data_IF_223856302453
#
_entry.id   IF_223856302453
#
_cell.length_a   1.000
_cell.length_b   1.000
_cell.length_c   1.000
_cell.angle_alpha   90.00
_cell.angle_beta   90.00
_cell.angle_gamma   90.00
#
_symmetry.space_group_name_H-M   'P 1'
#
loop_
_entity.id
_entity.type
_entity.pdbx_description
1 polymer ?
#
# COMPACT_ATOMS: atom_id res chain seq x y z
N UNK A 1 0.96 -14.39 -6.92
CA UNK A 1 0.71 -14.20 -8.06
C UNK A 1 1.86 -14.96 -9.27
N UNK A 2 1.77 -16.25 -9.74
CA UNK A 2 2.39 -16.74 -10.98
C UNK A 2 2.86 -15.75 -11.72
N UNK A 3 4.08 -16.30 -12.61
CA UNK A 3 4.63 -15.31 -13.52
C UNK A 3 3.64 -14.84 -14.58
N UNK A 4 2.59 -15.47 -15.18
CA UNK A 4 1.76 -15.14 -16.37
C UNK A 4 0.89 -14.28 -15.12
N UNK A 5 0.00 -13.90 -14.28
CA UNK A 5 -0.62 -13.01 -13.70
C UNK A 5 0.25 -11.61 -13.48
N UNK A 6 1.56 -11.69 -12.87
CA UNK A 6 2.74 -10.63 -12.81
C UNK A 6 2.59 -9.69 -14.34
N UNK A 7 2.87 -10.91 -15.72
CA UNK A 7 3.02 -9.96 -16.93
C UNK A 7 1.66 -9.49 -17.12
N UNK A 8 0.20 -9.67 -17.01
CA UNK A 8 -0.97 -9.47 -17.26
C UNK A 8 -1.12 -7.89 -16.78
N UNK A 9 -0.73 -8.32 -15.21
CA UNK A 9 -0.73 -6.86 -14.26
C UNK A 9 -0.28 -5.62 -15.07
N UNK A 10 0.96 -5.98 -15.14
CA UNK A 10 2.19 -5.18 -15.52
C UNK A 10 1.62 -4.41 -17.10
N UNK A 11 1.23 -5.25 -18.12
CA UNK A 11 0.40 -5.17 -18.99
C UNK A 11 -0.96 -3.72 -18.76
N UNK A 12 -1.59 -4.58 -17.45
CA UNK A 12 -2.68 -3.35 -17.53
C UNK A 12 -2.56 -2.48 -16.88
N UNK A 13 -1.92 -2.40 -16.20
CA UNK A 13 -0.83 -1.04 -15.40
C UNK A 13 -0.53 -0.20 -16.61
N UNK A 14 0.63 -0.78 -17.68
CA UNK A 14 0.84 0.25 -18.94
C UNK A 14 -0.32 0.64 -19.42
N UNK A 15 -1.30 0.11 -19.75
CA UNK A 15 -2.57 0.81 -20.45
C UNK A 15 -3.25 1.69 -19.64
N UNK A 16 -3.04 1.49 -18.13
CA UNK A 16 -3.93 2.44 -17.32
C UNK A 16 -2.75 3.72 -17.07
N UNK A 17 -1.56 3.33 -17.23
CA UNK A 17 -1.03 4.75 -17.32
C UNK A 17 -1.17 5.71 -18.13
N UNK A 18 -1.78 4.94 -19.75
CA UNK A 18 -1.81 6.14 -20.48
C UNK A 18 -2.85 6.39 -20.89
N UNK A 19 -4.02 6.14 -19.93
CA UNK A 19 -5.31 6.77 -19.68
C UNK A 19 -5.88 7.48 -18.56
N UNK A 20 -4.91 7.19 -17.83
CA UNK A 20 -5.75 7.44 -15.82
C UNK A 20 -5.91 9.36 -16.44
N UNK A 21 -5.28 9.70 -16.76
CA UNK A 21 -4.97 11.69 -17.43
C UNK A 21 -6.14 11.82 -18.08
N UNK A 22 -6.68 11.06 -18.95
CA UNK A 22 -7.61 11.55 -19.97
C UNK A 22 -9.34 11.58 -19.63
N UNK A 23 -9.47 12.39 -19.57
CA UNK A 23 -11.01 12.71 -18.92
C UNK A 23 -11.95 11.99 -19.33
N UNK A 24 -11.95 11.90 -20.98
CA UNK A 24 -13.28 10.89 -21.49
C UNK A 24 -13.09 9.32 -20.96
N UNK A 25 -11.73 9.22 -20.83
CA UNK A 25 -11.42 7.38 -20.65
C UNK A 25 -11.74 7.09 -19.27
N UNK A 26 -12.57 8.07 -18.51
CA UNK A 26 -12.63 8.09 -16.71
C UNK A 26 -12.80 7.12 -16.43
N UNK A 27 -14.17 6.73 -17.16
CA UNK A 27 -14.93 5.57 -16.86
C UNK A 27 -14.13 4.23 -16.66
N UNK A 28 -13.15 4.03 -18.15
CA UNK A 28 -12.22 3.20 -17.98
C UNK A 28 -10.86 2.80 -17.33
N UNK A 29 -10.62 4.01 -17.19
CA UNK A 29 -9.09 4.09 -16.59
C UNK A 29 -9.83 3.67 -14.89
N UNK A 30 -10.80 4.23 -14.38
CA UNK A 30 -11.40 4.42 -13.15
C UNK A 30 -11.74 2.70 -12.97
N UNK A 31 -12.47 1.97 -13.90
CA UNK A 31 -12.67 0.28 -13.84
C UNK A 31 -11.49 -0.70 -13.78
N UNK A 32 -9.88 -0.33 -14.59
CA UNK A 32 -9.18 -0.76 -14.51
C UNK A 32 -8.31 -0.50 -13.20
N UNK A 33 -8.32 0.59 -12.82
CA UNK A 33 -7.35 0.75 -11.50
C UNK A 33 -7.87 -0.09 -10.63
N UNK A 34 -9.74 0.22 -10.50
CA UNK A 34 -10.04 -1.17 -9.56
C UNK A 34 -9.92 -2.00 -9.84
N UNK A 35 -9.74 -2.90 -10.52
CA UNK A 35 -9.33 -4.48 -11.07
C UNK A 35 -7.77 -4.43 -10.47
N UNK A 36 -6.62 -3.60 -10.86
CA UNK A 36 -5.85 -3.73 -10.59
C UNK A 36 -5.41 -3.47 -8.76
N UNK A 37 -6.04 -2.45 -8.24
CA UNK A 37 -5.57 -2.33 -6.50
C UNK A 37 -6.45 -3.76 -6.15
N UNK A 38 -7.56 -3.90 -6.61
CA UNK A 38 -8.22 -5.28 -5.58
C UNK A 38 -7.62 -6.47 -6.09
N UNK A 39 -6.85 -6.92 -7.07
CA UNK A 39 -6.14 -7.77 -7.30
C UNK A 39 -4.73 -7.99 -6.47
N UNK A 40 -4.00 -6.67 -5.62
CA UNK A 40 -3.53 -6.76 -4.59
C UNK A 40 -4.12 -6.50 -3.19
N UNK A 41 -5.21 -6.28 -3.23
CA UNK A 41 -5.97 -6.81 -1.60
C UNK A 41 -7.28 -7.28 -1.48
N UNK A 42 -7.16 -8.31 -2.35
CA UNK A 42 -8.36 -9.30 -2.60
C UNK A 42 -9.39 -8.58 -2.96
N UNK A 43 -10.13 -9.55 -4.20
CA UNK A 43 -11.17 -9.00 -4.64
C UNK A 43 -12.59 -8.78 -3.35
N UNK A 44 -12.90 -7.86 -3.22
CA UNK A 44 -13.60 -7.71 -2.35
C UNK A 44 -14.94 -7.60 -3.71
N UNK A 45 -15.39 -8.77 -3.92
CA UNK A 45 -17.16 -8.60 -4.65
C UNK A 45 -17.01 -9.78 -5.40
N UNK A 46 -18.18 -10.50 -5.00
CA UNK A 46 -19.15 -11.32 -5.92
C UNK A 46 -18.57 -12.54 -7.14
N UNK A 47 -16.92 -12.65 -6.62
CA UNK A 47 -16.49 -14.05 -7.17
C UNK A 47 -16.22 -15.26 -5.60
N UNK A 48 -17.15 -16.53 -5.79
CA UNK A 48 -16.60 -17.09 -4.80
C UNK A 48 -14.80 -16.95 -4.93
N UNK A 49 -13.96 -16.81 -3.83
CA UNK A 49 -12.91 -17.44 -3.66
C UNK A 49 -11.20 -16.33 -3.84
N UNK A 50 -12.07 -15.44 -4.18
CA UNK A 50 -10.49 -14.55 -4.59
C UNK A 50 -9.56 -13.53 -3.26
N UNK A 51 -8.97 -14.39 -3.09
CA UNK A 51 -7.93 -14.22 -1.94
C UNK A 51 -7.04 -13.17 -2.09
N UNK A 52 -6.92 -12.48 -1.08
CA UNK A 52 -6.09 -11.06 -1.24
C UNK A 52 -4.78 -11.66 -1.17
N UNK A 53 -3.59 -11.22 -1.97
CA UNK A 53 -2.28 -11.82 -2.22
C UNK A 53 -1.30 -11.76 -0.92
N UNK A 54 -1.55 -10.95 -0.18
CA UNK A 54 -1.17 -10.15 1.52
C UNK A 54 -1.58 -11.42 2.34
N UNK A 55 -2.69 -12.04 2.09
CA UNK A 55 -3.89 -12.78 2.71
C UNK A 55 -3.23 -14.45 2.84
N UNK A 56 -2.78 -14.39 1.39
CA UNK A 56 -2.41 -15.94 0.95
C UNK A 56 -0.66 -15.86 1.35
N UNK A 57 0.03 -14.92 1.30
CA UNK A 57 1.46 -15.06 1.88
C UNK A 57 1.34 -14.99 3.44
N UNK A 58 0.48 -14.43 4.17
CA UNK A 58 0.04 -14.83 5.60
C UNK A 58 -0.68 -16.11 6.18
N UNK A 59 -1.50 -16.44 5.14
CA UNK A 59 -2.32 -17.73 5.61
C UNK A 59 -1.31 -19.10 6.12
N UNK A 60 -0.46 -18.81 4.33
CA UNK A 60 0.02 -19.72 4.12
C UNK A 60 1.50 -20.61 4.50
N UNK A 61 1.94 -19.56 5.58
CA UNK A 61 3.21 -19.16 6.04
C UNK A 61 3.23 -18.65 7.47
N UNK A 62 4.12 -20.10 7.74
CA UNK A 62 4.79 -19.93 9.71
C UNK A 62 5.26 -18.40 9.97
N UNK A 63 4.40 -18.23 11.11
CA UNK A 63 4.65 -16.77 11.86
C UNK A 63 6.62 -15.73 11.83
N UNK A 64 6.55 -17.38 12.41
CA UNK A 64 8.30 -16.95 12.15
C UNK A 64 8.87 -16.72 10.95
N UNK A 65 8.91 -17.35 9.93
CA UNK A 65 9.28 -16.71 8.28
C UNK A 65 8.45 -15.56 8.54
N UNK A 66 7.35 -15.13 8.54
CA UNK A 66 6.72 -13.78 8.56
C UNK A 66 7.42 -12.59 9.31
N UNK A 67 7.98 -12.68 10.46
CA UNK A 67 8.60 -12.18 11.52
C UNK A 67 9.73 -11.73 11.31
N UNK A 68 10.48 -12.64 10.59
CA UNK A 68 12.00 -13.14 10.07
C UNK A 68 12.87 -11.53 10.10
N UNK A 69 13.63 -10.76 10.48
CA UNK A 69 14.33 -9.81 10.27
C UNK A 69 15.78 -10.24 10.75
N UNK A 70 17.27 -9.78 10.46
CA UNK A 70 17.22 -9.48 9.04
C UNK A 70 16.96 -10.73 7.80
N UNK A 71 16.34 -10.60 6.72
CA UNK A 71 16.35 -11.32 5.55
C UNK A 71 17.26 -11.01 4.90
N UNK A 72 17.79 -12.62 4.58
CA UNK A 72 19.11 -12.50 3.59
C UNK A 72 18.20 -12.45 1.92
N UNK A 73 17.91 -11.56 0.97
CA UNK A 73 17.05 -11.10 0.23
C UNK A 73 17.85 -10.21 -0.88
N UNK A 74 17.60 -10.45 -1.92
CA UNK A 74 17.78 -9.39 -3.17
C UNK A 74 16.95 -8.14 -2.88
N UNK A 75 18.06 -7.11 -2.85
CA UNK A 75 17.23 -5.71 -3.04
C UNK A 75 16.26 -5.29 -1.24
N UNK A 76 16.48 -6.30 0.00
CA UNK A 76 15.84 -5.81 0.93
C UNK A 76 16.09 -6.62 2.21
N UNK A 77 16.70 -6.19 3.07
CA UNK A 77 16.71 -6.96 4.45
C UNK A 77 15.06 -6.75 5.45
N UNK A 78 14.00 -6.43 5.04
CA UNK A 78 13.17 -6.50 5.93
C UNK A 78 12.26 -7.45 5.49
N UNK A 79 11.45 -7.58 6.47
CA UNK A 79 10.42 -8.86 6.66
C UNK A 79 9.42 -8.59 6.00
N UNK A 80 8.64 -10.08 6.29
CA UNK A 80 7.60 -9.53 5.12
C UNK A 80 6.40 -8.71 6.25
N UNK A 81 6.28 -9.36 7.16
CA UNK A 81 5.73 -8.04 7.78
C UNK A 81 5.72 -6.37 7.73
N UNK A 82 6.53 -5.92 7.43
CA UNK A 82 7.27 -5.07 7.56
C UNK A 82 6.92 -4.73 5.88
N UNK A 83 7.68 -5.47 5.22
CA UNK A 83 6.52 -4.85 3.64
C UNK A 83 4.94 -5.01 3.86
N UNK A 84 4.16 -5.59 4.18
CA UNK A 84 3.01 -5.60 4.12
C UNK A 84 2.36 -4.27 4.78
N UNK A 85 3.09 -4.13 6.16
CA UNK A 85 2.74 -2.93 6.91
C UNK A 85 3.50 -1.25 5.97
N UNK A 86 3.94 -1.42 5.66
CA UNK A 86 4.92 -0.21 4.72
C UNK A 86 3.82 -0.07 3.49
N UNK A 87 3.81 -0.49 2.65
CA UNK A 87 3.20 -1.05 2.03
C UNK A 87 1.46 -0.23 2.25
N UNK A 88 0.92 -0.66 3.09
CA UNK A 88 -0.22 -0.32 3.77
C UNK A 88 -0.41 1.14 4.02
N UNK A 89 0.66 1.40 4.90
CA UNK A 89 1.24 2.83 5.69
C UNK A 89 1.07 4.09 4.27
N UNK A 90 1.96 3.66 3.41
CA UNK A 90 2.15 4.58 2.07
C UNK A 90 0.88 4.73 1.64
N UNK A 91 -0.09 3.78 1.49
CA UNK A 91 -1.20 4.16 0.49
C UNK A 91 -2.40 4.70 1.65
N UNK A 92 -2.63 4.67 2.52
CA UNK A 92 -3.10 5.39 3.71
C UNK A 92 -2.66 6.64 3.56
N UNK A 93 -1.71 6.94 4.18
CA UNK A 93 -1.22 8.35 4.28
C UNK A 93 -1.28 9.00 3.10
N UNK A 94 -1.24 8.16 1.46
CA UNK A 94 -1.74 8.95 0.42
C UNK A 94 -2.91 8.98 -0.14
N UNK A 95 -3.90 8.13 -0.08
CA UNK A 95 -5.07 7.74 -0.32
C UNK A 95 -6.10 9.11 0.43
N UNK A 96 -6.21 8.93 1.76
CA UNK A 96 -6.79 9.57 2.83
C UNK A 96 -6.29 11.07 2.90
N UNK A 97 -4.80 11.53 3.60
CA UNK A 97 -5.07 12.34 3.58
C UNK A 97 -4.56 13.33 2.18
N UNK A 98 -3.32 12.66 0.95
CA UNK A 98 -3.67 13.43 -0.28
C UNK A 98 -4.44 13.60 -0.80
N UNK A 99 -4.87 12.73 -1.12
CA UNK A 99 -6.13 12.58 -2.50
C UNK A 99 -7.44 12.92 -2.06
N UNK A 100 -7.88 12.06 -0.88
CA UNK A 100 -9.21 12.63 -0.22
C UNK A 100 -9.38 13.51 0.56
N UNK A 101 -8.31 14.04 1.62
CA UNK A 101 -7.94 15.26 1.87
C UNK A 101 -9.26 14.25 3.58
N UNK A 102 -8.99 13.27 3.79
CA UNK A 102 -9.56 13.06 5.02
C UNK A 102 -8.67 12.21 5.99
N UNK A 103 -9.16 11.90 7.35
CA UNK A 103 -8.36 11.03 8.22
C UNK A 103 -8.01 9.84 7.85
N UNK A 104 -6.98 9.11 8.31
CA UNK A 104 -6.45 8.00 7.90
C UNK A 104 -6.85 7.23 8.25
N UNK A 105 -7.22 5.86 7.41
CA UNK A 105 -7.58 4.79 8.60
C UNK A 105 -6.69 4.33 10.07
N UNK A 106 -5.68 4.49 10.02
CA UNK A 106 -4.41 4.02 10.93
C UNK A 106 -5.35 4.90 12.56
N UNK A 107 -5.95 6.30 12.09
CA UNK A 107 -6.10 7.04 13.09
C UNK A 107 -7.17 6.44 13.94
N UNK A 108 -8.17 5.56 13.66
CA UNK A 108 -9.45 5.06 14.04
C UNK A 108 -9.14 4.60 15.09
N UNK A 109 -10.49 4.64 16.37
CA UNK A 109 -10.30 3.87 17.58
C UNK A 109 -9.42 2.90 18.11
N UNK A 110 -9.02 1.84 17.27
CA UNK A 110 -8.79 0.48 17.26
C UNK A 110 -7.61 0.22 16.29
N UNK A 111 -7.29 0.90 15.00
CA UNK A 111 -6.44 0.14 14.23
C UNK A 111 -4.74 0.12 15.07
N UNK A 112 -4.41 1.11 15.64
CA UNK A 112 -2.91 1.05 16.18
C UNK A 112 -3.13 0.29 17.22
N UNK A 113 -3.83 -0.06 18.12
CA UNK A 113 -4.07 -0.84 19.15
C UNK A 113 -4.13 -2.43 18.80
N UNK A 114 -4.83 -2.74 17.28
CA UNK A 114 -4.93 -4.26 16.89
C UNK A 114 -3.37 -4.48 16.17
N UNK A 115 -3.02 -3.66 15.27
CA UNK A 115 -1.27 -3.37 14.81
C UNK A 115 -0.17 -3.70 15.80
N UNK A 116 -0.78 -3.41 17.25
CA UNK A 116 0.32 -3.52 18.50
C UNK A 116 1.75 -2.98 17.91
N UNK A 117 1.40 -2.14 17.58
CA UNK A 117 2.82 -0.89 16.88
C UNK A 117 2.83 0.40 17.49
N UNK A 118 3.85 1.09 18.02
CA UNK A 118 3.89 2.63 18.27
C UNK A 118 4.49 3.57 17.03
N UNK A 119 4.18 2.61 15.53
CA UNK A 119 4.73 3.65 14.30
C UNK A 119 3.72 3.71 13.97
N UNK A 120 3.45 5.34 13.78
CA UNK A 120 2.40 6.14 12.77
C UNK A 120 2.97 6.71 11.25
N UNK A 121 4.46 6.86 11.31
CA UNK A 121 5.11 7.29 10.22
C UNK A 121 5.13 5.93 9.03
N UNK A 122 5.12 6.60 7.96
CA UNK A 122 5.52 6.41 6.62
C UNK A 122 6.73 4.76 6.59
N UNK A 123 7.22 4.47 7.64
CA UNK A 123 8.14 3.67 7.42
C UNK A 123 9.56 3.83 6.81
N UNK A 124 10.24 4.85 6.17
CA UNK A 124 10.71 4.98 4.93
C UNK A 124 12.46 4.70 5.73
N UNK A 125 12.52 5.54 6.88
CA UNK A 125 13.91 5.95 7.65
C UNK A 125 13.73 5.27 8.96
N UNK A 126 13.39 4.04 9.26
CA UNK A 126 13.24 3.33 10.47
C UNK A 126 15.03 2.60 10.62
N UNK A 127 15.41 2.83 11.49
CA UNK A 127 16.44 2.11 12.36
C UNK A 127 16.40 0.80 12.28
N UNK A 128 17.64 0.18 12.54
CA UNK A 128 17.47 -1.47 12.25
C UNK A 128 16.85 -2.03 13.62
N UNK A 129 16.58 -1.17 14.65
CA UNK A 129 16.39 -1.94 15.87
C UNK A 129 14.61 -1.55 15.95
N UNK A 130 14.30 -0.53 15.25
CA UNK A 130 13.22 0.13 15.12
C UNK A 130 12.27 -1.21 13.77
N UNK A 131 13.34 -1.38 12.87
CA UNK A 131 12.35 -2.57 11.65
C UNK A 131 12.40 -3.96 12.62
N UNK A 132 13.63 -4.22 13.83
CA UNK A 132 13.99 -5.16 14.80
C UNK A 132 12.10 -5.44 15.23
N UNK A 133 11.80 -4.38 15.90
CA UNK A 133 10.92 -4.28 16.81
C UNK A 133 9.67 -4.36 16.23
N UNK A 134 9.34 -4.16 14.80
CA UNK A 134 7.76 -3.67 14.13
C UNK A 134 7.65 -5.28 13.57
N UNK A 135 9.07 -6.12 13.49
CA UNK A 135 9.02 -7.47 12.95
C UNK A 135 8.58 -8.53 13.71
N UNK A 136 9.24 -8.21 14.77
CA UNK A 136 8.77 -9.04 16.31
C UNK A 136 7.34 -8.83 16.58
N UNK A 137 7.30 -7.55 16.88
CA UNK A 137 5.76 -7.47 18.01
C UNK A 137 4.64 -6.96 17.32
N UNK A 138 4.68 -6.67 15.83
CA UNK A 138 3.48 -6.20 15.27
C UNK A 138 2.28 -7.43 15.09
N UNK A 139 0.89 -7.12 15.62
CA UNK A 139 -0.29 -7.74 15.35
C UNK A 139 -0.04 -8.08 13.92
N UNK A 140 -0.13 -9.56 13.63
CA UNK A 140 -0.58 -10.13 12.10
C UNK A 140 -1.95 -10.16 11.75
N UNK A 141 -3.01 -10.46 12.93
CA UNK A 141 -4.57 -10.21 12.41
C UNK A 141 -4.74 -8.35 12.19
N UNK A 142 -4.15 -7.53 13.38
CA UNK A 142 -4.18 -6.09 13.10
C UNK A 142 -3.62 -5.88 11.73
N UNK A 143 -2.52 -6.34 11.26
CA UNK A 143 -1.92 -5.80 10.15
C UNK A 143 -2.85 -6.42 8.87
N UNK A 144 -3.62 -7.46 8.60
CA UNK A 144 -4.86 -7.98 7.69
C UNK A 144 -5.96 -6.81 8.00
N UNK A 145 -6.28 -7.01 9.13
CA UNK A 145 -7.61 -5.92 9.07
C UNK A 145 -7.01 -4.55 8.53
N UNK A 146 -6.07 -4.03 9.01
CA UNK A 146 -5.77 -2.82 8.59
C UNK A 146 -5.43 -2.65 6.70
N UNK A 147 -5.07 -3.95 6.35
CA UNK A 147 -4.78 -3.44 5.13
C UNK A 147 -5.97 -4.04 4.02
N UNK A 148 -6.89 -4.24 4.38
CA UNK A 148 -8.27 -4.52 4.29
C UNK A 148 -9.15 -2.89 4.15
N UNK A 149 -8.87 -2.77 5.61
CA UNK A 149 -9.77 -1.36 5.32
C UNK A 149 -8.91 -0.30 4.70
N UNK A 150 -7.52 -0.17 4.57
CA UNK A 150 -6.85 0.93 3.84
C UNK A 150 -7.45 0.49 2.55
N UNK A 151 -7.38 -0.82 1.87
CA UNK A 151 -7.30 -1.07 0.39
C UNK A 151 -9.24 -0.80 0.31
N UNK A 152 -10.14 -1.01 1.12
CA UNK A 152 -11.43 -0.81 1.25
C UNK A 152 -11.90 0.42 0.71
N UNK A 153 -10.95 1.30 1.79
CA UNK A 153 -11.15 2.96 1.35
C UNK A 153 -10.64 3.46 0.22
N UNK A 154 -9.18 3.40 0.09
CA UNK A 154 -8.75 3.70 -1.38
C UNK A 154 -9.71 3.32 -2.49
N UNK A 155 -10.47 2.24 -2.53
CA UNK A 155 -11.42 1.49 -3.80
C UNK A 155 -12.43 2.57 -3.75
N UNK A 156 -13.45 3.18 -2.52
CA UNK A 156 -14.15 3.77 -2.20
C UNK A 156 -13.79 5.13 -2.95
N UNK A 157 -12.57 5.57 -2.43
CA UNK A 157 -12.21 7.01 -2.84
C UNK A 157 -12.02 7.11 -5.10
N UNK A 158 -11.74 6.11 -4.87
CA UNK A 158 -11.45 5.91 -6.82
C UNK A 158 -12.77 6.26 -6.93
N UNK A 159 -14.04 5.09 -6.54
CA UNK A 159 -15.01 5.59 -6.76
C UNK A 159 -15.83 6.20 -6.41
N UNK A 160 -15.82 7.44 -6.12
CA UNK A 160 -16.00 9.08 -5.88
C UNK A 160 -15.62 9.79 -6.72
N UNK A 161 -14.27 9.62 -7.08
CA UNK A 161 -13.16 10.53 -8.00
C UNK A 161 -14.20 10.90 -9.57
N UNK A 162 -14.13 12.21 -9.37
CA UNK A 162 -15.02 12.65 -10.99
C UNK A 162 -13.79 12.99 -12.60
N UNK A 163 -14.70 13.13 -13.35
CA UNK A 163 -13.73 12.86 -14.80
C UNK A 163 -12.82 14.33 -14.58
N UNK A 164 -11.65 14.28 -14.92
CA UNK A 164 -10.21 14.95 -15.00
C UNK A 164 -9.63 15.27 -13.78
N UNK A 165 -10.65 14.68 -12.40
CA UNK A 165 -9.67 14.97 -10.94
C UNK A 165 -8.62 14.24 -10.75
N UNK A 166 -8.22 12.92 -12.11
CA UNK A 166 -6.71 12.77 -11.64
C UNK A 166 -5.93 13.69 -12.07
N UNK A 167 -5.98 14.50 -13.04
CA UNK A 167 -5.38 15.33 -13.06
C UNK A 167 -4.48 16.74 -12.43
N UNK A 168 -5.21 16.21 -11.40
CA UNK A 168 -5.45 18.18 -10.26
C UNK A 168 -3.96 17.01 -9.11
N UNK A 169 -3.36 18.19 -9.36
CA UNK A 169 -2.10 18.06 -8.34
C UNK A 169 -2.92 18.22 -6.47
N UNK A 170 -1.37 17.40 -5.58
CA UNK A 170 -2.20 17.46 -4.32
C UNK A 170 -1.92 19.21 -3.61
N UNK A 171 -2.69 19.89 -3.05
CA UNK A 171 -2.65 20.84 -2.47
C UNK A 171 -1.49 20.79 -1.33
N UNK A 172 -0.80 21.80 -1.37
CA UNK A 172 0.18 22.27 -0.15
C UNK A 172 0.13 22.37 1.18
N UNK A 173 -1.65 22.50 1.62
CA UNK A 173 -1.93 22.00 3.06
C UNK A 173 -2.24 20.82 2.98
N UNK A 174 -2.69 19.87 1.88
CA UNK A 174 -2.74 18.36 2.74
C UNK A 174 -0.74 17.90 3.25
N UNK A 175 0.00 18.44 2.20
CA UNK A 175 1.25 18.05 2.13
C UNK A 175 1.70 18.79 3.31
N UNK A 176 1.28 19.40 3.77
CA UNK A 176 1.48 20.11 5.62
C UNK A 176 0.65 19.18 6.31
N UNK A 177 -0.32 18.75 6.37
CA UNK A 177 -1.24 18.51 7.19
C UNK A 177 -0.51 16.22 7.55
N UNK A 178 -0.24 16.11 6.12
CA UNK A 178 1.30 14.77 6.48
C UNK A 178 2.22 15.11 7.64
N UNK A 179 2.90 16.37 7.42
CA UNK A 179 3.90 16.63 8.29
C UNK A 179 3.30 16.97 9.61
N UNK A 180 2.42 17.64 9.38
CA UNK A 180 1.61 17.84 11.23
C UNK A 180 1.32 16.55 12.00
N UNK A 181 0.73 15.65 11.05
CA UNK A 181 0.10 14.51 12.01
C UNK A 181 1.52 13.03 12.18
N UNK A 182 3.07 14.07 11.96
CA UNK A 182 4.16 12.72 11.75
C UNK A 182 3.88 11.89 10.60
N UNK A 183 3.26 11.81 9.96
CA UNK A 183 3.01 10.77 8.70
C UNK A 183 4.67 10.18 8.13
N UNK A 184 5.10 11.09 7.80
CA UNK A 184 6.58 11.30 7.62
C UNK A 184 7.41 11.88 8.72
N UNK A 185 8.38 11.27 8.92
CA UNK A 185 9.37 11.71 9.64
C UNK A 185 9.98 12.83 9.08
N UNK A 186 11.08 13.69 9.85
CA UNK A 186 11.76 14.80 9.47
C UNK A 186 12.62 14.05 8.69
N UNK A 187 13.54 12.76 9.00
CA UNK A 187 14.78 11.88 8.24
C UNK A 187 14.21 11.66 6.71
N UNK A 188 12.61 11.58 6.38
CA UNK A 188 12.09 11.18 5.50
C UNK A 188 10.79 12.37 4.22
N UNK A 189 11.69 13.62 5.09
CA UNK A 189 11.28 14.58 4.28
C UNK A 189 10.94 14.63 2.87
N UNK A 190 12.03 14.05 1.85
CA UNK A 190 12.16 14.15 0.63
C UNK A 190 10.74 13.21 0.03
N UNK A 191 10.07 12.47 0.91
CA UNK A 191 9.03 11.83 0.01
C UNK A 191 7.97 13.20 0.35
N UNK A 192 7.08 13.64 1.39
CA UNK A 192 6.48 14.73 1.05
C UNK A 192 7.00 15.83 -0.17
N UNK A 193 7.77 16.01 -0.52
CA UNK A 193 8.41 16.86 -1.34
C UNK A 193 8.61 16.09 -3.20
N UNK A 194 8.39 14.43 -2.86
CA UNK A 194 8.23 13.76 -3.85
C UNK A 194 6.26 13.63 -4.22
N UNK A 195 5.64 13.46 -3.25
CA UNK A 195 4.36 13.39 -3.78
C UNK A 195 3.56 14.86 -4.16
N UNK A 196 4.33 15.88 -3.47
CA UNK A 196 3.87 17.00 -3.71
C UNK A 196 3.95 17.69 -5.35
N UNK A 197 5.01 16.91 -6.11
CA UNK A 197 5.08 16.66 -6.91
C UNK A 197 4.12 15.88 -8.17
N UNK A 198 3.08 15.38 -7.75
CA UNK A 198 2.19 14.33 -8.45
C UNK A 198 1.41 14.66 -8.70
N UNK A 199 0.32 14.34 -9.58
CA UNK A 199 -1.17 14.15 -9.79
C UNK A 199 -1.55 12.94 -8.93
N UNK A 200 -3.05 13.26 -8.79
CA UNK A 200 -3.84 12.17 -8.10
C UNK A 200 -3.31 11.24 -8.98
N UNK A 201 -4.05 10.75 -10.30
CA UNK A 201 -3.67 9.61 -11.03
C UNK A 201 -2.11 9.06 -10.93
N UNK A 202 -0.83 10.20 -10.22
CA UNK A 202 0.40 9.27 -10.20
C UNK A 202 0.57 8.87 -8.89
N UNK A 203 -0.46 9.22 -7.62
CA UNK A 203 -0.19 8.86 -6.48
C UNK A 203 -0.96 7.13 -6.74
N UNK A 204 -2.37 7.53 -7.57
CA UNK A 204 -2.97 5.89 -7.85
C UNK A 204 -2.11 4.87 -8.71
N UNK A 205 -1.43 5.15 -9.78
CA UNK A 205 0.05 4.47 -10.33
C UNK A 205 0.36 3.75 -9.73
N UNK A 206 1.19 4.95 -8.39
CA UNK A 206 2.22 4.70 -7.76
C UNK A 206 2.18 4.10 -6.65
N UNK A 207 1.65 4.84 -5.44
CA UNK A 207 1.40 4.24 -4.02
C UNK A 207 0.37 3.38 -3.76
N UNK A 208 -0.88 3.09 -4.07
CA UNK A 208 -1.90 2.90 -5.02
C UNK A 208 -1.86 1.28 -5.28
N UNK A 209 -0.75 1.17 -6.24
CA UNK A 209 -0.63 0.19 -6.90
C UNK A 209 0.73 -0.42 -7.25
N UNK A 210 1.40 0.35 -7.86
CA UNK A 210 3.04 -0.56 -8.18
C UNK A 210 3.59 -0.33 -6.98
N UNK A 211 3.91 0.31 -6.06
CA UNK A 211 4.45 0.08 -4.80
C UNK A 211 4.20 -1.18 -3.84
N UNK A 212 2.78 -1.08 -3.88
CA UNK A 212 2.26 -2.69 -3.27
C UNK A 212 2.42 -4.09 -4.34
N UNK A 213 2.04 -3.94 -5.45
CA UNK A 213 3.31 -4.98 -6.30
C UNK A 213 4.29 -5.20 -6.49
N UNK A 214 5.15 -4.01 -6.26
CA UNK A 214 6.75 -4.55 -5.50
C UNK A 214 7.17 -4.84 -4.53
N UNK A 215 6.38 -4.54 -3.08
CA UNK A 215 6.43 -5.02 -1.96
C UNK A 215 5.96 -6.39 -1.87
N UNK A 216 4.96 -6.79 -2.09
CA UNK A 216 4.11 -8.21 -2.18
C UNK A 216 4.92 -9.02 -2.87
N UNK A 217 5.54 -8.86 -4.17
CA UNK A 217 6.59 -9.43 -5.02
C UNK A 217 8.18 -9.85 -4.18
N UNK A 218 8.62 -8.96 -3.32
CA UNK A 218 9.29 -9.00 -2.30
C UNK A 218 9.10 -10.12 -1.32
N UNK A 219 7.96 -9.76 -0.78
CA UNK A 219 7.47 -10.74 0.56
C UNK A 219 7.44 -12.07 -0.02
N UNK A 220 6.60 -12.23 -1.02
CA UNK A 220 6.77 -13.55 -2.06
C UNK A 220 7.54 -14.45 -2.11
N UNK A 221 8.74 -13.47 -2.62
CA UNK A 221 10.40 -14.04 -2.31
C UNK A 221 10.91 -13.96 -1.51
N UNK A 222 11.14 -13.80 -0.03
CA UNK A 222 11.41 -13.83 0.75
C UNK A 222 10.32 -15.31 1.24
N UNK A 223 9.13 -15.10 1.49
CA UNK A 223 8.57 -16.80 1.62
C UNK A 223 9.09 -17.67 1.16
N UNK A 224 9.16 -17.90 -0.48
CA UNK A 224 9.80 -19.13 -1.17
C UNK A 224 10.88 -19.54 -0.63
N UNK A 225 11.84 -18.00 -0.27
CA UNK A 225 13.35 -18.39 0.11
C UNK A 225 13.56 -19.50 1.43
N UNK A 226 12.44 -18.81 2.62
CA UNK A 226 12.21 -19.47 4.45
C UNK A 226 11.78 -20.98 4.24
N UNK A 227 11.18 -20.77 3.42
CA UNK A 227 10.12 -22.36 3.53
C UNK A 227 10.90 -23.46 2.90
N UNK A 228 11.73 -23.22 2.50
CA UNK A 228 12.93 -24.21 1.16
C UNK A 228 13.35 -25.00 2.33
#
# INVERSE_FOLDING_TARGET
MNGELRKTWNEDHKRLTAMILIPREHKEASALLLKLHGLLHGASGDTDGATDYGELILKGTKEEVLRRYPVESTDTRNSIVWHLWHSARIEDITMNILVAGTEQVLDTDWMLQELNIRFSHSGNEMTEEEMAELSAEIGIEGLLAYRRAVGQRTQEIIASLEPGQFRLKVTAERIENVREQGAVTRKSDWLTKYWSGKTIGGLMLMPATRHHFVHLNKAMRINSKLQR
#
